data_IF_214720575153
#
_entry.id   IF_214720575153
#
_cell.length_a   1.000
_cell.length_b   1.000
_cell.length_c   1.000
_cell.angle_alpha   90.00
_cell.angle_beta   90.00
_cell.angle_gamma   90.00
#
_symmetry.space_group_name_H-M   'P 1'
#
loop_
_entity.id
_entity.type
_entity.pdbx_description
1 polymer ?
#
# COMPACT_ATOMS: atom_id res chain seq x y z
N UNK A 1 7.07 -2.60 18.28
CA UNK A 1 6.25 -1.89 16.95
C UNK A 1 6.20 -0.83 17.16
N UNK A 2 6.72 -0.10 15.69
CA UNK A 2 6.14 1.11 15.49
C UNK A 2 4.59 2.17 15.43
N UNK A 3 4.61 3.06 15.94
CA UNK A 3 3.41 3.80 15.65
C UNK A 3 3.36 4.79 14.57
N UNK A 4 2.58 4.72 13.17
CA UNK A 4 2.58 5.64 12.64
C UNK A 4 1.07 6.10 12.16
N UNK A 5 1.06 7.68 12.12
CA UNK A 5 -0.29 8.45 11.34
C UNK A 5 -0.26 8.56 10.30
N UNK A 6 -1.55 9.09 9.81
CA UNK A 6 -1.96 8.55 8.10
C UNK A 6 -1.07 10.18 8.04
N UNK A 7 -0.57 9.37 6.83
CA UNK A 7 0.80 10.41 6.02
C UNK A 7 1.78 10.36 6.33
N UNK A 8 2.09 9.85 7.28
CA UNK A 8 3.57 9.59 7.51
C UNK A 8 4.37 8.83 6.68
N UNK A 9 5.38 8.98 6.15
CA UNK A 9 6.23 8.68 4.80
C UNK A 9 7.46 7.07 5.75
N UNK A 10 6.83 6.38 4.75
CA UNK A 10 7.25 4.87 5.67
C UNK A 10 8.68 4.15 4.48
N UNK A 11 8.78 5.39 3.41
CA UNK A 11 10.07 4.44 2.43
C UNK A 11 9.97 5.40 1.21
N UNK A 12 11.18 4.81 0.13
CA UNK A 12 10.73 5.57 -0.94
C UNK A 12 10.38 4.23 -2.16
N UNK A 13 10.04 4.80 -3.39
CA UNK A 13 9.92 3.87 -3.92
C UNK A 13 11.26 3.23 -5.01
N UNK A 14 10.73 1.93 -5.42
CA UNK A 14 12.13 1.65 -6.29
C UNK A 14 11.74 0.29 -7.20
N UNK A 15 13.06 -0.19 -7.34
CA UNK A 15 12.99 -0.92 -8.62
C UNK A 15 13.62 -2.53 -7.93
N UNK A 16 13.36 -2.79 -6.48
CA UNK A 16 14.15 -3.95 -6.17
C UNK A 16 13.61 -5.21 -5.86
N UNK A 17 14.43 -6.25 -6.65
CA UNK A 17 13.17 -7.65 -6.72
C UNK A 17 13.39 -8.05 -8.22
N UNK A 18 12.54 -8.28 -8.80
CA UNK A 18 12.25 -9.16 -10.13
C UNK A 18 10.60 -8.45 -10.78
N UNK A 19 11.41 -7.37 -11.01
CA UNK A 19 10.91 -6.27 -11.67
C UNK A 19 10.88 -5.45 -13.00
N UNK A 20 10.49 -4.77 -13.78
CA UNK A 20 10.92 -3.91 -15.43
C UNK A 20 11.28 -2.54 -15.06
N UNK A 21 10.39 -2.28 -13.87
CA UNK A 21 11.09 -0.64 -13.83
C UNK A 21 10.56 -0.61 -12.27
N UNK A 22 10.77 1.05 -12.10
CA UNK A 22 10.13 1.80 -10.81
C UNK A 22 8.93 1.79 -10.62
N UNK A 23 8.25 1.22 -9.19
CA UNK A 23 6.97 0.98 -9.27
C UNK A 23 6.35 1.15 -7.75
N UNK A 24 5.23 1.61 -7.19
CA UNK A 24 4.63 1.49 -6.12
C UNK A 24 3.85 -0.06 -6.27
N UNK A 25 4.31 -1.17 -5.37
CA UNK A 25 2.65 -2.16 -5.40
C UNK A 25 2.49 -1.85 -4.29
N UNK A 26 1.00 -1.98 -3.88
CA UNK A 26 0.90 -2.02 -2.50
C UNK A 26 -0.85 -2.81 -2.74
N UNK A 27 -1.18 -3.29 -1.58
CA UNK A 27 -2.29 -4.20 -1.41
C UNK A 27 -3.00 -4.14 -0.29
N UNK A 28 -4.38 -3.57 -0.21
CA UNK A 28 -4.95 -3.72 0.82
C UNK A 28 -5.66 -5.53 1.48
N UNK A 29 -5.73 -5.79 2.70
CA UNK A 29 -6.52 -6.55 2.89
C UNK A 29 -7.05 -6.60 4.24
N UNK A 30 -8.32 -7.55 4.76
CA UNK A 30 -9.23 -7.29 5.31
C UNK A 30 -9.04 -8.90 5.95
N UNK A 31 -8.25 -9.23 7.07
CA UNK A 31 -8.06 -10.16 7.45
C UNK A 31 -7.25 -11.22 6.00
N UNK A 32 -7.26 -12.20 5.68
CA UNK A 32 -6.70 -13.00 5.38
C UNK A 32 -6.70 -12.41 3.57
N UNK A 33 -7.88 -11.93 3.56
CA UNK A 33 -8.48 -12.14 2.22
C UNK A 33 -7.85 -10.45 1.33
N UNK A 34 -7.11 -10.49 0.02
CA UNK A 34 -7.19 -9.34 -0.30
C UNK A 34 -7.76 -8.70 -1.40
N UNK A 35 -8.29 -7.26 -1.02
CA UNK A 35 -9.30 -6.92 -1.73
C UNK A 35 -9.19 -5.47 -2.54
N UNK A 36 -9.80 -5.25 -3.47
CA UNK A 36 -9.62 -4.41 -4.49
C UNK A 36 -8.65 -2.98 -3.99
N UNK A 37 -7.71 -2.59 -3.86
CA UNK A 37 -7.23 -1.24 -2.53
C UNK A 37 -7.98 -0.21 -3.13
N UNK A 38 -8.57 -0.02 -4.74
CA UNK A 38 -8.75 1.27 -5.21
C UNK A 38 -10.72 1.18 -4.27
N UNK A 39 -11.37 0.83 -3.99
CA UNK A 39 -12.76 0.60 -3.35
C UNK A 39 -12.65 1.39 -1.92
N UNK A 40 -11.47 1.52 -1.49
CA UNK A 40 -11.40 2.67 0.11
C UNK A 40 -11.77 3.60 -0.60
N UNK A 41 -11.31 4.11 -1.51
CA UNK A 41 -11.30 6.09 -1.98
C UNK A 41 -12.99 6.20 -2.30
N UNK A 42 -13.81 4.67 -2.71
CA UNK A 42 -15.35 5.38 -2.80
C UNK A 42 -16.35 4.91 -1.41
N UNK A 43 -15.77 4.79 -0.26
CA UNK A 43 -16.37 5.06 1.32
C UNK A 43 -16.56 6.24 1.85
N UNK A 44 -17.34 6.26 2.18
CA UNK A 44 -17.77 7.62 3.40
C UNK A 44 -16.34 8.03 4.13
N UNK A 45 -16.26 9.06 4.12
CA UNK A 45 -15.14 9.90 5.18
C UNK A 45 -15.74 10.50 6.22
#
# INVERSE_FOLDING_TARGET
MARFVAGTPVGLVGATGRVTGPHLHWVTRYGDISVNPLSFFSLPH
#
